data_IF_501786041590
#
_entry.id   IF_501786041590
#
_cell.length_a   1.000
_cell.length_b   1.000
_cell.length_c   1.000
_cell.angle_alpha   90.00
_cell.angle_beta   90.00
_cell.angle_gamma   90.00
#
_symmetry.space_group_name_H-M   'P 1'
#
loop_
_entity.id
_entity.type
_entity.pdbx_description
1 polymer ?
#
# COMPACT_ATOMS: atom_id res chain seq x y z
N UNK A 1 -13.20 -46.82 -43.21
CA UNK A 1 -13.48 -46.25 -41.55
C UNK A 1 -12.42 -45.60 -41.84
N UNK A 2 -12.05 -44.11 -41.92
CA UNK A 2 -11.16 -43.66 -41.62
C UNK A 2 -11.04 -43.14 -40.12
N UNK A 3 -10.16 -43.61 -39.55
CA UNK A 3 -9.85 -43.55 -38.31
C UNK A 3 -9.16 -42.00 -37.99
N UNK A 4 -9.75 -40.89 -37.62
CA UNK A 4 -9.53 -39.47 -37.27
C UNK A 4 -8.52 -39.61 -36.31
N UNK A 5 -6.88 -40.02 -36.35
CA UNK A 5 -6.33 -39.78 -34.72
C UNK A 5 -7.20 -38.66 -34.12
N UNK A 6 -6.69 -38.71 -32.43
CA UNK A 6 -7.15 -38.08 -31.76
C UNK A 6 -5.97 -36.64 -32.12
N UNK A 7 -6.18 -35.39 -32.11
CA UNK A 7 -5.62 -34.09 -32.57
C UNK A 7 -5.06 -34.02 -30.79
N UNK A 8 -4.11 -34.74 -30.51
CA UNK A 8 -3.21 -33.98 -29.18
C UNK A 8 -3.09 -32.48 -29.52
N UNK A 9 -4.32 -31.67 -28.52
CA UNK A 9 -3.94 -30.47 -28.38
C UNK A 9 -3.05 -30.18 -27.37
N UNK A 10 -1.78 -29.86 -28.33
CA UNK A 10 -0.37 -29.44 -27.40
C UNK A 10 -0.80 -28.54 -26.32
N UNK A 11 -0.60 -29.00 -24.91
CA UNK A 11 -0.77 -28.14 -24.17
C UNK A 11 -0.12 -26.54 -24.00
N UNK A 12 -0.60 -25.64 -23.64
CA UNK A 12 -0.01 -24.12 -23.47
C UNK A 12 0.32 -24.24 -22.53
N UNK A 13 1.98 -23.15 -22.68
CA UNK A 13 2.79 -23.27 -21.58
C UNK A 13 1.73 -22.41 -20.44
N UNK A 14 1.85 -21.68 -19.48
CA UNK A 14 1.71 -21.03 -18.96
C UNK A 14 1.70 -19.23 -19.25
N UNK A 15 2.78 -19.14 -19.43
CA UNK A 15 3.24 -17.79 -20.14
C UNK A 15 1.91 -17.52 -21.36
N UNK A 16 1.68 -18.55 -22.10
CA UNK A 16 0.82 -18.21 -23.37
C UNK A 16 -0.59 -18.23 -23.10
N UNK A 17 -0.61 -18.92 -21.89
CA UNK A 17 -2.48 -18.58 -21.26
C UNK A 17 -2.58 -17.42 -20.60
N UNK A 18 -1.24 -16.98 -20.26
CA UNK A 18 -1.81 -15.69 -19.32
C UNK A 18 -1.77 -14.46 -20.38
N UNK A 19 -0.43 -15.08 -21.46
CA UNK A 19 -0.48 -13.53 -22.29
C UNK A 19 -1.99 -13.61 -23.42
N UNK A 20 -2.37 -14.90 -23.38
CA UNK A 20 -3.66 -14.97 -24.25
C UNK A 20 -4.93 -14.01 -23.98
N UNK A 21 -4.67 -14.50 -22.25
CA UNK A 21 -5.97 -13.87 -21.30
C UNK A 21 -5.79 -12.44 -21.58
N UNK A 22 -5.09 -11.98 -21.20
CA UNK A 22 -4.47 -10.61 -21.17
C UNK A 22 -4.70 -9.85 -22.51
N UNK A 23 -4.05 -10.16 -23.49
CA UNK A 23 -4.24 -9.35 -24.48
C UNK A 23 -5.31 -10.02 -25.45
N UNK A 24 -5.60 -11.09 -25.35
CA UNK A 24 -7.19 -11.76 -26.47
C UNK A 24 -8.56 -11.45 -25.67
N UNK A 25 -8.33 -11.55 -24.22
CA UNK A 25 -9.74 -12.41 -24.04
C UNK A 25 -9.85 -13.59 -23.69
N UNK A 26 -9.37 -14.05 -24.39
CA UNK A 26 -9.21 -15.86 -24.17
C UNK A 26 -8.84 -16.71 -23.50
N UNK A 27 -9.70 -17.66 -22.88
CA UNK A 27 -9.38 -18.66 -22.22
C UNK A 27 -8.29 -19.65 -22.12
N UNK A 28 -7.82 -20.50 -21.61
CA UNK A 28 -6.74 -21.30 -21.63
C UNK A 28 -6.49 -22.42 -20.28
N UNK A 29 -5.97 -23.53 -20.71
CA UNK A 29 -5.80 -24.42 -19.38
C UNK A 29 -4.74 -24.83 -19.72
N UNK A 30 -3.49 -25.12 -18.41
CA UNK A 30 -2.25 -25.94 -18.51
C UNK A 30 -2.15 -26.02 -17.11
N UNK A 31 -0.66 -26.84 -16.67
CA UNK A 31 -0.99 -27.43 -15.59
C UNK A 31 -0.83 -27.15 -14.41
N UNK A 32 -0.17 -25.57 -14.09
CA UNK A 32 -0.78 -24.98 -12.85
C UNK A 32 -1.19 -23.75 -13.24
N UNK A 33 -1.77 -23.55 -14.49
CA UNK A 33 -2.18 -21.91 -14.67
C UNK A 33 -3.35 -22.26 -15.24
N UNK A 34 -4.15 -21.39 -14.82
CA UNK A 34 -5.80 -21.24 -16.23
C UNK A 34 -5.91 -19.68 -16.19
N UNK A 35 -6.69 -19.88 -17.67
CA UNK A 35 -7.51 -18.52 -17.51
C UNK A 35 -8.94 -18.96 -17.58
N UNK A 36 -9.86 -18.24 -16.54
CA UNK A 36 -10.85 -18.55 -17.12
C UNK A 36 -11.83 -17.53 -17.99
N UNK A 37 -12.90 -17.59 -18.88
CA UNK A 37 -13.62 -16.31 -19.70
C UNK A 37 -15.09 -16.12 -18.64
N UNK A 38 -15.59 -17.36 -18.36
CA UNK A 38 -16.35 -16.98 -17.05
C UNK A 38 -16.03 -16.21 -16.08
N UNK A 39 -15.20 -16.18 -15.60
CA UNK A 39 -14.97 -15.13 -14.29
C UNK A 39 -14.21 -14.05 -14.72
N UNK A 40 -13.34 -13.91 -16.37
CA UNK A 40 -12.87 -13.26 -16.84
C UNK A 40 -11.24 -12.91 -15.60
N UNK A 41 -11.18 -14.14 -15.06
CA UNK A 41 -9.94 -13.93 -14.01
C UNK A 41 -8.90 -15.39 -14.94
N UNK A 42 -7.31 -15.37 -14.07
CA UNK A 42 -6.60 -15.87 -13.82
C UNK A 42 -6.26 -16.59 -13.33
N UNK A 43 -5.88 -17.86 -12.75
CA UNK A 43 -5.64 -18.78 -11.58
C UNK A 43 -3.95 -19.02 -11.79
N UNK A 44 -3.36 -19.10 -10.49
CA UNK A 44 -2.64 -19.81 -10.39
C UNK A 44 -3.25 -21.58 -9.72
N UNK A 45 -3.76 -22.71 -9.95
CA UNK A 45 -3.79 -23.92 -9.65
C UNK A 45 -2.71 -24.82 -9.05
N UNK A 46 -2.12 -24.54 -7.83
CA UNK A 46 -1.29 -25.58 -7.16
C UNK A 46 -1.89 -26.31 -6.52
N UNK A 47 -1.76 -28.07 -7.15
CA UNK A 47 -1.96 -28.84 -5.98
C UNK A 47 -0.96 -29.27 -5.36
N UNK A 48 -0.72 -29.49 -3.66
CA UNK A 48 -0.18 -30.29 -3.16
C UNK A 48 -0.01 -31.60 -2.92
N UNK A 49 0.73 -32.74 -3.19
CA UNK A 49 0.74 -34.17 -2.77
C UNK A 49 -0.05 -34.50 -1.73
N UNK A 50 -0.24 -33.65 -0.55
CA UNK A 50 -0.86 -34.05 0.51
C UNK A 50 -2.09 -33.13 0.98
N UNK A 51 -2.35 -32.51 -0.21
CA UNK A 51 -3.89 -31.78 -0.42
C UNK A 51 -4.73 -32.06 -1.34
N UNK A 52 -5.37 -32.99 -1.39
CA UNK A 52 -6.41 -33.01 -2.10
C UNK A 52 -7.01 -31.76 -2.99
N UNK A 53 -7.11 -30.90 -1.99
CA UNK A 53 -8.34 -29.48 -2.81
C UNK A 53 -7.27 -29.00 -3.54
N UNK A 54 -7.67 -29.04 -5.20
CA UNK A 54 -7.12 -27.60 -6.08
C UNK A 54 -7.48 -26.65 -4.99
N UNK A 55 -6.30 -25.98 -4.91
CA UNK A 55 -6.89 -24.00 -4.01
C UNK A 55 -6.34 -23.26 -5.39
N UNK A 56 -7.33 -22.59 -6.10
CA UNK A 56 -7.09 -21.96 -7.03
C UNK A 56 -7.18 -20.36 -6.39
N UNK A 57 -5.96 -19.73 -6.30
CA UNK A 57 -5.85 -18.35 -6.12
C UNK A 57 -5.67 -17.50 -7.38
N UNK A 58 -6.35 -16.56 -7.50
CA UNK A 58 -6.89 -15.63 -7.94
C UNK A 58 -5.47 -14.97 -8.43
N UNK A 59 -4.22 -14.72 -9.96
CA UNK A 59 -3.42 -13.74 -9.97
C UNK A 59 -4.04 -12.38 -10.37
N UNK A 60 -4.89 -12.42 -11.84
CA UNK A 60 -5.61 -11.16 -12.34
C UNK A 60 -6.76 -11.14 -12.70
N UNK A 61 -8.26 -10.15 -12.73
CA UNK A 61 -8.97 -9.82 -13.23
C UNK A 61 -9.42 -8.79 -14.09
N UNK A 62 -10.14 -9.48 -15.37
CA UNK A 62 -10.52 -8.04 -15.84
C UNK A 62 -11.67 -7.52 -15.94
N UNK A 63 -11.48 -6.14 -15.17
CA UNK A 63 -12.55 -5.32 -14.82
C UNK A 63 -13.37 -4.86 -15.66
N UNK A 64 -14.60 -4.13 -15.61
CA UNK A 64 -15.59 -3.91 -16.50
C UNK A 64 -15.44 -3.16 -16.96
N UNK A 65 -14.61 -1.79 -16.88
CA UNK A 65 -13.95 -1.29 -17.94
C UNK A 65 -13.20 -1.60 -18.72
N UNK A 66 -12.60 -2.75 -18.72
CA UNK A 66 -11.15 -3.38 -19.79
C UNK A 66 -10.29 -3.35 -19.33
N UNK A 67 -10.07 -2.82 -17.75
CA UNK A 67 -8.62 -2.53 -16.80
C UNK A 67 -8.45 -4.06 -16.36
N UNK A 68 -7.16 -3.93 -15.65
CA UNK A 68 -7.00 -5.46 -15.02
C UNK A 68 -6.35 -5.13 -13.49
N UNK A 69 -7.36 -5.82 -12.58
CA UNK A 69 -6.56 -5.94 -11.32
C UNK A 69 -5.88 -7.33 -10.71
N UNK A 70 -4.31 -6.98 -10.67
CA UNK A 70 -3.66 -7.92 -10.67
C UNK A 70 -3.20 -8.46 -8.70
N UNK A 71 -3.60 -9.37 -8.76
CA UNK A 71 -3.22 -9.71 -7.14
C UNK A 71 -1.59 -9.40 -6.90
N UNK A 72 -1.34 -8.36 -6.22
CA UNK A 72 0.02 -7.72 -5.29
C UNK A 72 0.43 -8.74 -4.10
N UNK A 73 -0.27 -9.73 -3.54
CA UNK A 73 0.03 -10.47 -2.32
C UNK A 73 1.29 -11.25 -2.51
N UNK A 74 2.42 -11.73 -1.69
CA UNK A 74 3.05 -12.27 -1.72
C UNK A 74 2.56 -13.79 -1.90
N UNK A 75 2.93 -14.55 -2.52
CA UNK A 75 2.81 -15.78 -3.16
C UNK A 75 3.87 -17.15 -2.81
N UNK A 76 3.13 -17.97 -2.47
CA UNK A 76 4.40 -19.35 -2.20
C UNK A 76 4.57 -19.74 -3.70
N UNK A 77 6.16 -20.58 -3.66
CA UNK A 77 5.76 -21.24 -4.71
C UNK A 77 5.28 -22.32 -5.23
N UNK A 78 4.88 -22.52 -6.30
CA UNK A 78 5.38 -21.97 -7.68
C UNK A 78 4.15 -20.73 -7.92
N UNK A 79 3.51 -20.35 -6.98
CA UNK A 79 2.29 -19.19 -7.37
C UNK A 79 3.05 -18.04 -7.64
N UNK A 80 3.88 -18.00 -6.90
CA UNK A 80 5.22 -16.48 -6.87
C UNK A 80 5.38 -16.61 -8.67
N UNK A 81 5.90 -17.13 -9.40
CA UNK A 81 6.11 -17.98 -10.56
C UNK A 81 5.15 -17.29 -12.15
N UNK A 82 4.08 -17.69 -11.07
CA UNK A 82 2.61 -17.35 -12.41
C UNK A 82 2.63 -16.08 -11.76
N UNK A 83 2.35 -15.41 -11.12
CA UNK A 83 2.50 -13.53 -10.51
C UNK A 83 3.53 -13.23 -11.20
N UNK A 84 4.62 -13.05 -11.61
CA UNK A 84 5.30 -12.42 -12.08
C UNK A 84 5.33 -12.41 -13.53
N UNK A 85 4.78 -14.04 -14.23
CA UNK A 85 4.35 -13.63 -15.62
C UNK A 85 3.29 -13.22 -15.58
N UNK A 86 2.31 -12.56 -14.84
CA UNK A 86 1.20 -12.00 -15.07
C UNK A 86 1.75 -10.34 -14.92
N UNK A 87 2.51 -9.98 -14.27
CA UNK A 87 2.89 -8.60 -13.80
C UNK A 87 3.54 -8.50 -15.30
N UNK A 88 4.78 -8.93 -15.56
CA UNK A 88 5.63 -9.05 -16.97
C UNK A 88 4.51 -8.88 -17.94
N UNK A 89 3.09 -9.78 -18.10
CA UNK A 89 2.78 -9.41 -18.93
C UNK A 89 1.45 -7.83 -19.24
N UNK A 90 1.38 -7.69 -17.91
CA UNK A 90 0.83 -6.64 -17.86
C UNK A 90 1.43 -5.20 -18.06
N UNK A 91 2.79 -5.46 -18.23
CA UNK A 91 3.42 -4.23 -17.95
C UNK A 91 3.79 -3.92 -19.62
N UNK A 92 3.74 -4.94 -20.23
CA UNK A 92 3.15 -5.01 -21.80
C UNK A 92 2.09 -4.81 -22.41
N UNK A 93 1.48 -4.86 -21.71
CA UNK A 93 -0.19 -4.43 -21.92
C UNK A 93 -0.44 -3.35 -22.12
N UNK A 94 -1.94 -3.00 -23.07
CA UNK A 94 -2.07 -1.81 -23.15
C UNK A 94 -3.03 -1.48 -22.44
N UNK A 95 -3.86 -1.91 -22.01
CA UNK A 95 -4.83 -1.88 -20.95
C UNK A 95 -4.64 -1.07 -19.37
N UNK A 96 -4.91 -0.37 -18.96
CA UNK A 96 -4.90 0.07 -17.37
C UNK A 96 -4.71 -0.72 -16.35
N UNK A 97 -3.74 -1.20 -15.32
CA UNK A 97 -4.32 -1.97 -14.53
C UNK A 97 -3.64 -1.41 -13.13
N UNK A 98 -4.13 -2.18 -11.89
CA UNK A 98 -3.64 -1.79 -10.62
C UNK A 98 -3.02 -3.26 -10.40
N UNK A 99 -2.05 -3.09 -9.20
CA UNK A 99 -1.49 -4.05 -8.61
C UNK A 99 -1.92 -3.91 -6.62
N UNK A 100 -2.68 -4.93 -6.66
CA UNK A 100 -3.31 -4.52 -5.07
C UNK A 100 -3.59 -5.91 -4.76
N UNK A 101 -3.06 -6.27 -3.31
CA UNK A 101 -3.31 -7.67 -2.91
C UNK A 101 -4.51 -7.90 -2.29
N UNK A 102 -5.46 -8.70 -2.99
CA UNK A 102 -6.78 -9.18 -2.59
C UNK A 102 -7.08 -8.88 -1.44
N UNK A 103 -6.49 -9.48 -0.56
CA UNK A 103 -6.35 -9.59 0.98
C UNK A 103 -6.81 -7.85 1.79
N UNK A 104 -6.15 -7.06 0.91
CA UNK A 104 -6.17 -5.66 1.38
C UNK A 104 -7.86 -4.89 0.80
N UNK A 105 -7.89 -5.96 -0.82
CA UNK A 105 -8.91 -4.84 -1.14
C UNK A 105 -10.34 -5.78 -0.21
N UNK A 106 -10.25 -6.92 0.47
CA UNK A 106 -10.88 -7.07 1.28
C UNK A 106 -11.08 -6.68 2.56
N UNK A 107 -9.93 -6.36 3.18
CA UNK A 107 -9.92 -5.36 3.96
C UNK A 107 -10.92 -4.25 3.77
N UNK A 108 -10.48 -3.67 2.89
CA UNK A 108 -11.53 -1.95 2.18
C UNK A 108 -12.71 -2.51 1.97
N UNK A 109 -13.34 -3.64 1.20
CA UNK A 109 -14.31 -3.62 1.65
C UNK A 109 -15.53 -4.11 3.00
N UNK A 110 -14.53 -3.92 3.74
CA UNK A 110 -15.33 -4.68 4.98
C UNK A 110 -14.97 -3.76 6.23
N UNK A 111 -14.23 -2.48 5.62
CA UNK A 111 -13.92 -1.66 6.63
C UNK A 111 -12.97 -2.16 7.99
N UNK A 112 -12.12 -3.57 7.46
CA UNK A 112 -11.11 -3.97 8.26
C UNK A 112 -11.48 -5.49 9.20
N UNK A 113 -12.96 -5.60 8.64
CA UNK A 113 -13.54 -6.84 9.57
C UNK A 113 -12.68 -8.10 9.04
N UNK A 114 -12.33 -8.29 7.41
CA UNK A 114 -11.60 -9.26 7.16
C UNK A 114 -10.55 -8.67 6.14
N UNK A 115 -9.54 -9.69 6.81
CA UNK A 115 -8.33 -9.57 5.69
C UNK A 115 -8.05 -10.76 5.52
N UNK A 116 -8.11 -11.44 4.97
CA UNK A 116 -8.45 -13.07 4.36
C UNK A 116 -9.17 -13.13 2.83
N UNK A 117 -8.69 -13.05 2.15
CA UNK A 117 -9.51 -12.73 0.81
C UNK A 117 -10.12 -14.38 0.61
N UNK A 118 -9.85 -15.59 1.22
CA UNK A 118 -10.30 -16.69 1.42
C UNK A 118 -11.80 -16.44 2.29
N UNK A 119 -11.88 -15.40 3.10
CA UNK A 119 -13.15 -15.42 3.67
C UNK A 119 -14.21 -14.09 3.11
N UNK A 120 -13.46 -13.54 2.05
CA UNK A 120 -14.28 -12.48 1.45
C UNK A 120 -15.81 -12.54 1.24
N UNK A 121 -16.60 -11.34 2.04
CA UNK A 121 -18.09 -11.43 1.46
C UNK A 121 -18.54 -11.67 0.22
N UNK A 122 -17.81 -11.29 -0.77
CA UNK A 122 -18.47 -11.03 -2.11
C UNK A 122 -17.06 -11.94 -3.22
N UNK A 123 -17.62 -11.87 -4.33
CA UNK A 123 -16.83 -12.76 -5.71
C UNK A 123 -16.45 -12.26 -6.24
N UNK A 124 -15.15 -12.49 -7.29
CA UNK A 124 -14.96 -12.13 -8.52
C UNK A 124 -15.88 -11.13 -8.89
N UNK A 125 -17.10 -11.59 -9.39
CA UNK A 125 -18.06 -11.12 -10.29
C UNK A 125 -18.69 -9.75 -9.73
N UNK A 126 -17.96 -9.80 -8.72
CA UNK A 126 -18.65 -8.41 -7.70
C UNK A 126 -17.15 -7.35 -7.61
N UNK A 127 -16.30 -8.23 -7.47
CA UNK A 127 -14.64 -7.43 -7.50
C UNK A 127 -14.79 -6.53 -9.05
N UNK A 128 -14.81 -7.62 -9.96
CA UNK A 128 -14.95 -6.71 -11.13
C UNK A 128 -15.92 -5.60 -11.81
N UNK A 129 -17.20 -5.77 -10.32
CA UNK A 129 -18.32 -4.71 -11.05
C UNK A 129 -18.10 -3.28 -10.22
N UNK A 130 -17.30 -3.63 -8.88
CA UNK A 130 -17.40 -2.38 -7.80
C UNK A 130 -15.77 -1.59 -7.69
N UNK A 131 -15.09 -2.32 -8.52
CA UNK A 131 -13.49 -2.22 -8.20
C UNK A 131 -13.21 -1.21 -9.64
N UNK A 132 -12.53 -0.29 -10.06
CA UNK A 132 -12.30 -0.25 -10.76
C UNK A 132 -10.45 0.84 -10.79
N UNK A 133 -9.92 0.80 -12.04
CA UNK A 133 -8.35 1.50 -12.02
C UNK A 133 -8.45 2.81 -12.12
N UNK A 134 -8.24 3.51 -10.86
CA UNK A 134 -8.23 5.61 -11.57
C UNK A 134 -7.11 6.18 -11.88
N UNK A 135 -5.67 5.53 -11.36
CA UNK A 135 -4.82 6.37 -11.56
C UNK A 135 -4.10 4.60 -12.00
N UNK A 136 -3.27 4.14 -12.74
CA UNK A 136 -2.91 2.89 -13.36
C UNK A 136 -2.01 2.70 -12.78
N UNK A 137 -1.11 1.35 -12.74
CA UNK A 137 0.36 1.39 -11.94
C UNK A 137 1.27 1.65 -13.00
N UNK A 138 2.14 1.72 -12.93
CA UNK A 138 3.45 1.69 -14.28
C UNK A 138 4.62 0.82 -13.91
N UNK A 139 4.01 -0.80 -13.01
CA UNK A 139 4.39 -1.80 -13.08
C UNK A 139 5.46 -1.91 -11.99
N UNK A 140 6.28 -3.24 -11.56
CA UNK A 140 7.16 -3.08 -10.90
C UNK A 140 8.59 -2.04 -11.46
N UNK A 141 8.53 -1.08 -10.20
CA UNK A 141 9.87 -0.28 -10.16
C UNK A 141 11.19 -0.35 -9.46
N UNK A 142 12.40 -0.13 -9.39
CA UNK A 142 13.01 0.42 -8.59
C UNK A 142 13.42 1.64 -8.31
N UNK A 143 12.97 2.49 -7.53
CA UNK A 143 13.23 3.91 -7.40
C UNK A 143 14.78 4.02 -6.28
N UNK A 144 14.74 4.86 -7.16
CA UNK A 144 16.11 5.78 -6.02
C UNK A 144 15.20 6.86 -5.21
N UNK A 145 15.28 7.16 -3.90
CA UNK A 145 15.31 7.51 -3.22
C UNK A 145 15.94 8.45 -2.39
N UNK A 146 16.22 10.02 -2.23
CA UNK A 146 17.23 10.12 -1.23
C UNK A 146 16.49 11.15 0.31
N UNK A 147 17.13 10.23 0.82
CA UNK A 147 17.20 10.20 2.12
C UNK A 147 18.22 10.78 3.40
N UNK A 148 17.53 11.49 4.35
CA UNK A 148 18.52 11.84 5.39
C UNK A 148 19.07 11.10 6.59
N UNK A 149 20.25 11.14 6.29
CA UNK A 149 20.68 10.40 7.71
C UNK A 149 20.72 10.85 8.99
N UNK A 150 20.78 10.24 10.09
CA UNK A 150 21.30 10.70 11.52
C UNK A 150 22.06 12.23 11.01
N UNK A 151 22.71 12.54 10.43
CA UNK A 151 23.45 13.61 10.57
C UNK A 151 23.51 14.76 9.53
N UNK A 152 22.00 14.83 8.59
CA UNK A 152 21.73 15.18 7.65
C UNK A 152 22.29 15.47 6.31
N UNK A 153 23.00 14.06 6.03
CA UNK A 153 23.91 13.56 4.70
C UNK A 153 22.70 12.99 4.08
N UNK A 154 22.69 13.14 3.10
CA UNK A 154 22.04 12.54 1.73
C UNK A 154 22.51 10.95 1.48
N UNK A 155 21.65 10.34 1.44
CA UNK A 155 22.01 8.88 0.92
C UNK A 155 21.15 8.02 0.45
N UNK A 156 21.41 7.34 -0.48
CA UNK A 156 20.08 7.01 -1.52
C UNK A 156 20.17 5.34 -1.46
N UNK A 157 18.49 5.19 -1.35
CA UNK A 157 18.23 4.01 -1.04
C UNK A 157 17.01 3.53 -2.68
N UNK A 158 17.61 2.20 -2.47
CA UNK A 158 16.43 1.92 -3.45
C UNK A 158 15.01 1.20 -3.33
N UNK A 159 14.24 1.41 -3.07
CA UNK A 159 13.15 0.71 -2.58
C UNK A 159 12.35 0.34 -4.08
N UNK A 160 11.60 -1.15 -3.54
CA UNK A 160 11.09 -1.63 -4.65
C UNK A 160 9.63 -1.09 -4.46
N UNK A 161 8.66 -0.51 -6.11
CA UNK A 161 7.47 -0.37 -5.61
C UNK A 161 6.64 -1.55 -6.52
N UNK A 162 5.80 -2.21 -5.80
CA UNK A 162 4.63 -2.81 -6.25
C UNK A 162 3.46 -2.06 -6.85
N UNK A 163 3.47 -1.83 -8.19
CA UNK A 163 2.35 -0.99 -8.53
C UNK A 163 1.74 -0.12 -7.91
N UNK A 164 2.15 1.19 -7.66
CA UNK A 164 2.12 2.56 -7.77
C UNK A 164 0.36 3.08 -7.95
N UNK A 165 -0.79 2.80 -7.35
CA UNK A 165 -1.59 2.89 -8.16
C UNK A 165 -2.87 3.40 -7.00
N UNK A 166 -4.08 4.26 -7.87
CA UNK A 166 -5.56 4.15 -6.99
C UNK A 166 -6.85 3.40 -7.74
N UNK A 167 -7.09 2.42 -6.19
CA UNK A 167 -8.27 2.02 -7.45
C UNK A 167 -9.62 2.71 -6.62
N UNK A 168 -10.68 2.39 -7.18
CA UNK A 168 -11.88 2.56 -6.38
C UNK A 168 -12.37 1.02 -6.14
N UNK A 169 -12.94 1.48 -4.84
CA UNK A 169 -13.62 -0.22 -4.11
C UNK A 169 -14.86 0.76 -3.61
N UNK A 170 -15.65 0.29 -4.38
CA UNK A 170 -17.19 0.69 -4.37
C UNK A 170 -17.18 2.33 -4.74
N UNK A 171 -17.48 2.92 -3.68
CA UNK A 171 -17.73 4.68 -3.31
C UNK A 171 -16.55 5.03 -3.10
N UNK A 172 -15.51 4.16 -2.63
CA UNK A 172 -14.17 4.89 -1.91
C UNK A 172 -13.26 5.13 -2.91
N UNK A 173 -12.02 5.57 -2.98
CA UNK A 173 -10.85 5.95 -3.54
C UNK A 173 -9.38 5.72 -2.69
N UNK A 174 -8.61 4.42 -2.85
CA UNK A 174 -7.62 3.77 -2.17
C UNK A 174 -6.59 3.85 -2.92
N UNK A 175 -5.30 4.89 -2.21
CA UNK A 175 -3.90 5.07 -2.81
C UNK A 175 -2.89 3.31 -2.17
N UNK A 176 -2.94 2.70 -3.13
CA UNK A 176 -1.96 1.23 -2.97
C UNK A 176 -0.60 1.64 -3.16
N UNK A 177 0.42 1.69 -2.52
CA UNK A 177 1.66 1.88 -2.59
C UNK A 177 2.39 1.41 -1.28
N UNK A 178 3.91 1.99 -1.26
CA UNK A 178 4.95 1.44 -0.61
C UNK A 178 5.10 2.86 -0.11
N UNK A 179 5.41 1.97 1.17
CA UNK A 179 5.88 3.30 2.51
C UNK A 179 7.12 3.09 2.36
N UNK A 180 8.01 4.02 1.41
CA UNK A 180 9.38 4.56 1.41
C UNK A 180 10.41 4.42 2.79
N UNK A 181 9.64 4.71 4.42
CA UNK A 181 9.92 5.06 5.37
C UNK A 181 10.03 3.26 6.33
N UNK A 182 9.53 2.29 5.07
CA UNK A 182 9.26 1.03 5.91
C UNK A 182 10.99 0.58 6.09
N UNK A 183 11.24 -0.17 6.74
CA UNK A 183 12.10 -1.79 6.43
C UNK A 183 12.73 -2.34 5.50
N UNK A 184 13.92 -2.77 5.01
CA UNK A 184 14.38 -2.82 3.99
C UNK A 184 13.99 -2.48 2.64
N UNK A 185 13.21 -2.93 1.85
CA UNK A 185 12.62 -2.52 0.54
C UNK A 185 11.03 -1.51 0.48
N UNK A 186 10.97 -1.40 1.76
CA UNK A 186 9.60 -0.19 2.25
C UNK A 186 8.45 -0.99 2.63
N UNK A 187 7.58 -0.89 2.90
CA UNK A 187 6.02 -1.38 3.38
C UNK A 187 4.80 -1.28 2.25
N UNK A 188 4.43 -1.77 1.99
CA UNK A 188 3.31 -1.80 1.49
C UNK A 188 1.95 -1.32 1.97
N UNK A 189 1.25 -0.31 1.68
CA UNK A 189 -0.01 -0.15 2.40
C UNK A 189 -0.88 0.06 1.38
N UNK A 190 -2.50 -0.13 1.93
CA UNK A 190 -3.17 0.34 1.35
C UNK A 190 -4.29 1.70 2.59
N UNK A 191 -4.71 3.05 1.36
CA UNK A 191 -5.11 3.75 2.50
C UNK A 191 -5.96 5.00 1.57
N UNK A 192 -7.41 4.71 2.87
CA UNK A 192 -8.83 5.03 1.87
C UNK A 192 -8.35 7.07 1.95
N UNK A 193 -8.83 7.71 0.39
CA UNK A 193 -8.49 9.00 0.37
C UNK A 193 -10.24 9.58 1.40
N UNK A 194 -10.01 10.61 1.78
CA UNK A 194 -10.97 11.43 2.69
C UNK A 194 -11.23 12.36 1.30
N UNK A 195 -12.03 11.71 0.11
CA UNK A 195 -12.18 12.77 -1.32
C UNK A 195 -13.59 12.17 -2.18
N UNK A 196 -14.21 12.94 -2.42
CA UNK A 196 -15.16 12.92 -3.11
C UNK A 196 -14.93 12.62 -4.73
N UNK A 197 -14.01 13.02 -5.21
CA UNK A 197 -13.50 13.31 -6.06
C UNK A 197 -12.02 12.39 -6.85
N UNK A 198 -11.76 11.84 -7.66
CA UNK A 198 -10.84 10.68 -8.29
C UNK A 198 -9.66 11.51 -8.51
N UNK A 199 -8.19 11.40 -8.00
CA UNK A 199 -7.09 12.04 -8.27
C UNK A 199 -6.54 11.59 -9.40
N UNK A 200 -6.19 13.02 -10.10
CA UNK A 200 -5.65 12.65 -11.35
C UNK A 200 -4.19 12.01 -11.36
N UNK A 201 -3.48 11.93 -10.30
CA UNK A 201 -2.43 11.29 -10.65
C UNK A 201 -1.89 10.33 -9.27
N UNK A 202 -0.77 9.52 -9.08
CA UNK A 202 -0.41 9.23 -7.35
C UNK A 202 0.14 10.37 -7.23
N UNK A 203 0.41 11.19 -7.36
CA UNK A 203 1.30 12.20 -6.71
C UNK A 203 0.35 12.70 -5.63
N UNK A 204 -0.92 13.26 -6.40
CA UNK A 204 -2.05 14.06 -6.05
C UNK A 204 -2.53 12.91 -4.95
N UNK A 205 -2.79 12.03 -5.45
CA UNK A 205 -3.59 10.82 -4.03
C UNK A 205 -2.29 10.87 -2.83
N UNK A 206 -1.06 11.11 -2.69
CA UNK A 206 -0.44 10.90 -1.52
C UNK A 206 -0.36 12.47 -1.35
N UNK A 207 -0.74 13.27 -2.19
CA UNK A 207 -0.96 14.85 -1.45
C UNK A 207 -3.06 15.12 -0.44
N UNK A 208 -3.35 14.17 -0.78
CA UNK A 208 -4.55 13.85 -0.46
C UNK A 208 -4.65 13.04 1.32
N UNK A 209 -3.39 12.79 1.17
CA UNK A 209 -3.25 12.32 2.66
C UNK A 209 -2.74 12.92 3.90
N UNK A 210 -2.15 14.02 3.56
CA UNK A 210 -1.63 15.14 3.97
C UNK A 210 -2.54 16.06 4.79
N UNK A 211 -2.29 16.65 6.12
CA UNK A 211 -3.35 17.55 6.67
C UNK A 211 -3.31 19.26 6.30
N UNK A 212 -3.94 19.95 6.22
CA UNK A 212 -3.89 21.18 5.89
C UNK A 212 -2.92 21.74 6.51
N UNK A 213 -2.12 21.47 7.85
CA UNK A 213 -0.87 22.36 8.19
C UNK A 213 0.17 21.92 7.88
N UNK A 214 0.15 20.79 7.49
CA UNK A 214 1.63 20.17 6.35
C UNK A 214 1.65 20.65 5.17
N UNK A 215 0.15 20.59 4.73
CA UNK A 215 0.58 21.38 3.01
C UNK A 215 0.82 22.68 3.19
N UNK A 216 0.13 23.53 4.17
CA UNK A 216 0.55 24.58 4.67
C UNK A 216 1.89 25.13 4.72
N UNK A 217 2.64 24.16 5.57
CA UNK A 217 3.75 24.55 6.16
C UNK A 217 5.26 23.99 5.01
N UNK A 218 5.06 23.25 4.17
CA UNK A 218 5.44 23.18 2.49
C UNK A 218 5.17 24.09 1.75
N UNK A 219 4.07 24.43 1.93
CA UNK A 219 3.67 25.64 0.57
C UNK A 219 4.59 27.08 1.31
N UNK A 220 5.24 27.19 2.68
CA UNK A 220 6.10 28.17 3.06
C UNK A 220 7.51 27.80 3.18
N UNK A 221 7.79 26.55 2.29
CA UNK A 221 9.52 26.13 2.26
C UNK A 221 9.53 25.33 3.02
N UNK A 222 8.68 24.84 4.18
CA UNK A 222 8.93 24.14 5.17
C UNK A 222 9.50 22.63 4.89
N UNK A 223 10.48 22.00 5.22
CA UNK A 223 11.25 20.81 5.21
C UNK A 223 10.37 19.76 6.34
N UNK A 224 9.37 19.00 5.74
CA UNK A 224 8.36 18.72 6.34
C UNK A 224 8.71 16.92 6.31
N UNK A 225 9.03 16.24 7.67
CA UNK A 225 9.40 14.83 7.35
C UNK A 225 8.50 14.01 8.04
N UNK A 226 8.49 12.68 7.13
CA UNK A 226 7.63 12.05 7.78
C UNK A 226 8.23 10.58 8.40
N UNK A 227 7.17 9.69 8.91
CA UNK A 227 7.60 8.14 9.03
C UNK A 227 6.16 7.96 9.49
N UNK A 228 5.66 6.93 8.39
CA UNK A 228 4.26 5.92 8.87
C UNK A 228 3.47 7.20 8.31
N UNK A 229 2.57 7.26 9.20
CA UNK A 229 1.06 7.93 9.42
C UNK A 229 1.51 9.14 9.92
N UNK A 230 2.83 10.01 10.31
CA UNK A 230 3.15 10.53 11.21
C UNK A 230 4.06 11.54 9.96
N UNK A 231 3.72 13.04 10.27
CA UNK A 231 4.46 13.99 10.00
C UNK A 231 5.27 14.84 10.88
N UNK A 232 6.32 15.17 10.47
CA UNK A 232 7.18 16.46 12.00
C UNK A 232 7.39 17.00 10.89
N UNK A 233 6.68 18.42 11.62
CA UNK A 233 6.86 20.04 11.21
C UNK A 233 7.95 21.17 11.89
N UNK A 234 8.57 21.36 11.07
CA UNK A 234 9.67 21.91 11.58
C UNK A 234 9.45 22.94 12.54
N UNK A 235 9.66 23.60 13.50
CA UNK A 235 8.95 24.67 14.15
C UNK A 235 10.33 25.27 15.13
N UNK A 236 9.64 27.15 15.30
CA UNK A 236 10.85 28.07 15.97
C UNK A 236 10.53 27.82 17.67
N UNK A 237 9.56 27.20 17.74
CA UNK A 237 9.30 27.25 19.42
C UNK A 237 10.25 27.01 20.28
N UNK A 238 10.63 27.71 21.27
CA UNK A 238 11.53 27.70 22.01
C UNK A 238 11.27 26.56 23.25
N UNK A 239 12.12 25.93 23.51
CA UNK A 239 11.94 25.31 25.00
C UNK A 239 12.10 25.75 25.88
N UNK A 240 12.21 26.85 26.47
CA UNK A 240 11.64 27.70 27.54
C UNK A 240 10.02 28.25 27.45
N UNK A 241 9.93 27.99 25.98
CA UNK A 241 7.97 28.36 25.94
C UNK A 241 7.68 27.60 26.41
N UNK A 242 7.49 25.87 25.69
CA UNK A 242 7.33 24.78 25.88
C UNK A 242 7.15 24.16 27.62
N UNK A 243 7.97 24.80 28.00
CA UNK A 243 8.46 24.28 29.28
C UNK A 243 7.65 24.89 30.18
N UNK A 244 7.52 26.68 30.17
CA UNK A 244 6.43 27.37 30.71
C UNK A 244 5.26 26.79 30.43
N UNK A 245 5.08 26.69 29.44
CA UNK A 245 3.41 26.02 29.08
C UNK A 245 3.30 24.91 30.12
N UNK A 246 4.15 24.13 30.35
CA UNK A 246 4.54 22.75 31.55
C UNK A 246 4.23 23.18 32.80
N UNK A 247 4.93 24.03 33.10
CA UNK A 247 4.76 24.67 34.31
C UNK A 247 3.05 25.28 34.90
N UNK A 248 2.72 26.20 33.72
CA UNK A 248 1.47 26.46 33.71
C UNK A 248 0.34 25.67 33.97
N UNK A 249 0.80 24.20 33.60
CA UNK A 249 -0.02 23.40 33.25
C UNK A 249 -0.79 23.20 32.00
N UNK A 250 -0.88 23.58 31.45
CA UNK A 250 -1.13 23.73 29.84
C UNK A 250 -0.64 22.92 29.12
N UNK A 251 0.24 22.33 29.12
CA UNK A 251 1.00 21.01 28.45
C UNK A 251 1.37 19.88 29.17
N UNK A 252 1.77 18.49 29.17
CA UNK A 252 2.76 17.83 29.81
C UNK A 252 4.12 17.24 29.20
N UNK A 253 5.26 17.14 29.51
CA UNK A 253 6.66 16.44 29.33
C UNK A 253 6.05 15.01 29.35
N UNK A 254 6.93 14.58 28.81
CA UNK A 254 7.06 13.02 28.38
C UNK A 254 8.20 12.47 27.66
N UNK A 255 8.82 11.80 28.74
CA UNK A 255 10.05 11.42 27.71
C UNK A 255 9.57 9.40 27.22
N UNK A 256 9.83 8.80 25.98
CA UNK A 256 9.76 7.89 25.41
C UNK A 256 8.01 7.57 25.26
N UNK A 257 7.48 9.01 24.82
CA UNK A 257 6.08 8.92 24.38
C UNK A 257 5.78 8.26 23.09
N UNK A 258 4.24 6.60 23.81
CA UNK A 258 4.39 6.31 22.52
C UNK A 258 2.98 6.63 21.81
N UNK A 259 2.90 6.81 20.68
CA UNK A 259 1.60 7.98 20.00
C UNK A 259 0.68 6.70 19.95
N UNK A 260 -0.89 7.86 19.75
CA UNK A 260 -2.04 6.88 19.33
C UNK A 260 -2.82 5.85 20.29
N UNK A 261 -3.93 5.96 19.55
CA UNK A 261 -4.31 4.98 20.64
C UNK A 261 -3.91 3.25 20.37
N UNK A 262 -3.57 2.86 18.92
CA UNK A 262 -2.96 1.54 18.66
C UNK A 262 -1.28 1.71 19.33
N UNK A 263 -0.66 2.53 19.37
CA UNK A 263 0.73 2.39 20.59
C UNK A 263 1.70 1.83 19.49
N UNK A 264 1.91 2.41 18.62
CA UNK A 264 2.92 2.06 17.85
C UNK A 264 4.13 3.18 16.68
N UNK A 265 4.05 4.32 17.61
CA UNK A 265 5.25 5.12 17.36
C UNK A 265 5.52 5.96 18.93
N UNK A 266 6.94 5.51 19.16
CA UNK A 266 7.77 6.03 20.49
C UNK A 266 8.33 7.29 19.58
N UNK A 267 7.90 8.19 20.23
CA UNK A 267 8.74 9.43 20.34
C UNK A 267 9.82 9.48 21.67
N UNK A 268 11.25 9.73 21.22
CA UNK A 268 12.35 9.80 22.24
C UNK A 268 11.52 11.12 23.88
N UNK A 269 11.36 12.26 23.20
CA UNK A 269 10.92 13.72 23.83
C UNK A 269 9.90 14.23 23.30
N UNK A 270 8.84 14.33 24.22
CA UNK A 270 7.46 14.85 23.43
C UNK A 270 7.00 15.97 24.63
N UNK A 271 6.28 17.18 24.17
CA UNK A 271 5.65 17.93 25.26
C UNK A 271 3.83 17.92 24.74
N UNK A 272 2.91 17.44 25.22
CA UNK A 272 1.84 16.90 24.37
C UNK A 272 0.62 17.88 25.83
N UNK A 273 -0.22 18.83 24.67
CA UNK A 273 -0.99 20.24 24.81
C UNK A 273 -2.28 19.53 25.56
N UNK A 274 -2.69 19.54 26.80
CA UNK A 274 -3.90 19.14 27.54
C UNK A 274 -5.03 20.23 27.12
N UNK A 275 -4.69 21.30 27.51
CA UNK A 275 -5.59 22.36 27.66
C UNK A 275 -5.28 23.50 26.50
N UNK A 276 -6.12 24.15 26.60
CA UNK A 276 -6.15 25.90 25.84
C UNK A 276 -6.40 25.77 24.59
N UNK A 277 -5.80 26.56 23.45
CA UNK A 277 -5.96 26.83 22.21
C UNK A 277 -5.78 25.57 21.59
N UNK A 278 -4.20 25.08 22.04
CA UNK A 278 -3.82 23.95 21.44
C UNK A 278 -3.52 22.32 22.27
N UNK A 279 -4.71 22.52 22.74
CA UNK A 279 -4.65 21.12 22.82
C UNK A 279 -5.22 20.19 21.98
N UNK A 280 -4.38 18.93 22.06
CA UNK A 280 -4.23 17.95 21.61
C UNK A 280 -2.97 18.16 20.34
N UNK A 281 -1.86 19.31 20.66
CA UNK A 281 -0.72 19.70 19.63
C UNK A 281 0.22 18.54 20.70
N UNK A 282 1.05 18.46 19.78
CA UNK A 282 2.07 17.24 20.56
C UNK A 282 3.48 17.79 19.37
N UNK A 283 4.48 18.74 20.10
CA UNK A 283 5.67 18.88 20.22
C UNK A 283 6.69 17.52 20.26
N UNK A 284 7.32 17.52 19.57
CA UNK A 284 8.49 16.33 19.56
C UNK A 284 10.01 17.01 19.51
N UNK A 285 11.07 16.07 19.99
CA UNK A 285 12.46 16.24 19.30
C UNK A 285 12.79 14.61 20.19
N UNK A 286 14.75 14.62 19.21
CA UNK A 286 15.39 13.72 19.20
C UNK A 286 14.70 12.53 17.94
N UNK A 287 14.09 11.31 18.76
CA UNK A 287 13.67 10.41 17.44
C UNK A 287 12.50 10.07 17.18
N UNK A 288 11.74 9.90 16.03
CA UNK A 288 10.37 8.96 16.32
C UNK A 288 10.57 7.47 15.84
N UNK A 289 10.23 6.38 16.40
CA UNK A 289 10.64 5.52 16.23
C UNK A 289 9.21 4.28 16.32
N UNK A 290 9.32 3.27 15.18
CA UNK A 290 8.18 2.74 15.04
C UNK A 290 8.52 1.34 16.27
N UNK A 291 7.53 0.67 17.06
CA UNK A 291 7.81 0.22 18.30
C UNK A 291 8.15 -1.25 17.94
N UNK A 292 7.26 -1.69 16.71
CA UNK A 292 7.58 -2.79 16.21
C UNK A 292 8.77 -2.87 15.34
N UNK A 293 9.57 -1.91 15.27
CA UNK A 293 10.51 -1.48 14.20
C UNK A 293 9.95 -1.73 12.34
N UNK A 294 8.88 -1.31 12.69
CA UNK A 294 8.88 -1.73 10.98
C UNK A 294 8.67 -0.48 10.37
N UNK A 295 9.40 0.81 10.83
CA UNK A 295 9.97 1.49 9.89
C UNK A 295 11.30 2.00 10.36
N UNK A 296 12.11 2.69 9.64
CA UNK A 296 13.88 3.16 9.72
C UNK A 296 12.91 4.42 10.68
N UNK A 297 13.63 4.57 12.03
CA UNK A 297 13.74 5.85 12.81
C UNK A 297 13.84 7.04 12.39
N UNK A 298 13.21 7.74 12.57
CA UNK A 298 13.28 8.83 11.82
C UNK A 298 13.85 10.04 13.19
N UNK A 299 14.76 10.51 12.70
CA UNK A 299 15.79 11.30 13.28
C UNK A 299 15.63 13.07 13.87
N UNK A 300 15.20 13.88 14.46
CA UNK A 300 14.23 14.76 14.19
C UNK A 300 15.46 16.19 15.33
N UNK A 301 16.31 15.08 15.89
CA UNK A 301 17.43 15.89 16.46
C UNK A 301 16.82 17.06 17.43
N UNK A 302 17.54 17.87 17.59
CA UNK A 302 17.39 19.14 18.97
C UNK A 302 16.57 19.90 18.85
N UNK A 303 15.70 20.27 17.65
CA UNK A 303 14.59 21.09 17.41
C UNK A 303 13.37 20.45 17.48
N UNK A 304 12.46 21.62 17.91
CA UNK A 304 11.11 20.86 17.84
C UNK A 304 10.40 21.07 17.21
N UNK A 305 9.74 19.88 16.97
CA UNK A 305 8.65 19.61 15.43
C UNK A 305 7.60 19.69 16.18
N UNK A 306 6.47 19.87 15.17
CA UNK A 306 4.80 19.75 15.81
C UNK A 306 4.77 18.19 15.01
N UNK A 307 4.33 17.32 15.54
CA UNK A 307 4.02 16.11 15.20
C UNK A 307 2.21 16.06 15.33
N UNK A 308 2.30 15.27 13.62
CA UNK A 308 1.13 16.21 13.04
C UNK A 308 0.53 14.45 12.07
N UNK A 309 -0.25 13.72 12.64
CA UNK A 309 -0.77 12.56 11.89
C UNK A 309 -1.36 12.77 10.41
N UNK A 310 -1.12 11.68 9.60
CA UNK A 310 -1.85 11.69 8.30
C UNK A 310 -3.45 12.59 8.32
N UNK A 311 -4.21 12.35 7.25
CA UNK A 311 -5.89 12.34 7.19
C UNK A 311 -5.87 11.52 6.35
N UNK A 312 -6.31 10.04 6.93
CA UNK A 312 -6.94 8.95 6.30
C UNK A 312 -8.01 8.21 6.57
N UNK A 313 -9.00 7.87 5.78
CA UNK A 313 -10.30 6.85 6.31
C UNK A 313 -10.03 5.93 7.29
N UNK A 314 -9.55 5.14 6.55
CA UNK A 314 -8.95 3.57 7.18
C UNK A 314 -7.97 3.17 6.22
N UNK A 315 -6.86 2.74 7.09
CA UNK A 315 -5.47 2.43 6.28
C UNK A 315 -5.14 0.50 6.85
N UNK A 316 -4.56 0.04 5.44
CA UNK A 316 -4.43 -1.57 5.62
C UNK A 316 -3.02 -1.89 4.93
N UNK A 317 -2.04 -2.38 6.47
CA UNK A 317 -0.92 -2.37 6.11
C UNK A 317 -1.08 -4.03 5.88
N UNK A 318 -0.55 -4.97 5.16
CA UNK A 318 -0.70 -6.74 5.27
C UNK A 318 1.04 -6.44 6.20
N UNK A 319 1.24 -6.99 7.49
CA UNK A 319 2.38 -7.08 8.09
C UNK A 319 3.10 -8.54 7.35
N UNK A 320 3.59 -8.43 6.36
CA UNK A 320 4.00 -9.92 6.61
C UNK A 320 5.05 -9.58 4.45
N UNK A 321 5.73 -10.40 4.37
CA UNK A 321 6.85 -10.31 3.37
C UNK A 321 6.36 -9.69 2.40
N UNK A 322 6.07 -9.35 1.22
CA UNK A 322 5.15 -8.06 0.20
C UNK A 322 7.01 -8.78 -0.75
N UNK A 323 6.78 -9.51 -1.76
CA UNK A 323 7.66 -9.58 -2.86
C UNK A 323 8.59 -8.59 -3.55
#
# INVERSE_FOLDING_TARGET
MVRTDPIQQKMKTHKQIIESFLQEGKGGNGTNVVAKEKDQAVYSRYRRPWDPSRHEVPLAVRLKDGGFLANGASLDWPRRQHQELVLRALEGAKDPFGVVPFDSITAAWTDGEIRDWNRAPFTLKDLRREVSVVVPSTGEEWREVSVKDKLGRDQTRRIHTLGDSVIRVRDGFYLSGVDETGLYRGIYFLARLLTDRPPASFQEALNFLKPKVVQDAEARGAYVRRQGEWFAIPTNVLTSQLMGDVERGLAVRHEEHILGRDGHHQLEEAIIYRGGPQRGTVFARGQIAHTANEHIPLELGFRWHQIVHNVQGASYSLVGKFD
#
